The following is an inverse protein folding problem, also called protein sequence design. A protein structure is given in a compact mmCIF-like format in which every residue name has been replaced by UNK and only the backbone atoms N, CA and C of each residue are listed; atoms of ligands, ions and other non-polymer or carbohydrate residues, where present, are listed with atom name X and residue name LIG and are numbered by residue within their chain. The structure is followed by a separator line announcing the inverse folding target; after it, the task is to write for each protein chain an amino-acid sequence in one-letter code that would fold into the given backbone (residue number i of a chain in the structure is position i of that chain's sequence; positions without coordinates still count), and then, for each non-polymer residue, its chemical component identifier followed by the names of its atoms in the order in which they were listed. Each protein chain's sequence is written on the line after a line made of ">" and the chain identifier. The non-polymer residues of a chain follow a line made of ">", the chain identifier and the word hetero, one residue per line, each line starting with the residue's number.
data_IF_633930833595
#
_entry.id   IF_633930833595
#
_cell.length_a   1.000
_cell.length_b   1.000
_cell.length_c   1.000
_cell.angle_alpha   90.00
_cell.angle_beta   90.00
_cell.angle_gamma   90.00
#
_symmetry.space_group_name_H-M   'P 1'
#
loop_
_entity.id
_entity.type
_entity.pdbx_description
1 polymer ?
#
# COMPACT_ATOMS: atom_id res chain seq x y z
N UNK A 1 19.53 -6.32 8.26
CA UNK A 1 20.62 -6.95 7.45
C UNK A 1 19.58 -7.24 6.99
N UNK A 2 19.55 -7.16 4.96
CA UNK A 2 18.54 -7.50 4.13
C UNK A 2 19.29 -9.43 4.27
N UNK A 3 18.45 -10.22 4.04
CA UNK A 3 18.65 -11.71 4.44
C UNK A 3 19.61 -12.44 3.14
N UNK A 4 20.47 -12.64 2.92
CA UNK A 4 21.37 -13.43 2.25
C UNK A 4 20.95 -13.84 1.04
N UNK A 5 21.32 -13.25 0.11
CA UNK A 5 21.04 -13.34 -1.20
C UNK A 5 21.04 -14.91 -1.60
N UNK A 6 20.18 -15.47 -2.36
CA UNK A 6 19.50 -16.99 -2.79
C UNK A 6 20.96 -17.14 -4.02
N UNK A 7 21.99 -18.14 -3.83
CA UNK A 7 22.30 -18.45 -5.43
C UNK A 7 21.79 -19.20 -5.92
N UNK A 8 22.05 -19.63 -7.29
CA UNK A 8 21.40 -20.31 -8.64
C UNK A 8 20.83 -21.64 -8.10
N UNK A 9 21.80 -22.57 -7.04
CA UNK A 9 21.66 -23.84 -6.64
C UNK A 9 20.73 -23.47 -5.49
N UNK A 10 20.29 -22.48 -4.35
CA UNK A 10 19.53 -22.78 -3.61
C UNK A 10 18.10 -22.34 -4.03
N UNK A 11 17.64 -21.13 -5.26
CA UNK A 11 17.28 -20.98 -5.83
C UNK A 11 16.11 -22.44 -6.52
N UNK A 12 16.88 -23.21 -6.96
CA UNK A 12 16.39 -24.19 -7.71
C UNK A 12 15.98 -25.31 -6.94
N UNK A 13 16.33 -25.40 -5.22
CA UNK A 13 16.20 -26.17 -4.36
C UNK A 13 15.00 -25.72 -4.22
N UNK A 14 14.27 -24.43 -3.69
CA UNK A 14 13.66 -23.81 -3.29
C UNK A 14 12.51 -24.01 -3.73
N UNK A 15 12.72 -24.05 -5.37
CA UNK A 15 11.62 -24.12 -6.55
C UNK A 15 11.47 -25.63 -6.49
N UNK A 16 11.91 -26.27 -6.56
CA UNK A 16 11.57 -27.70 -6.39
C UNK A 16 11.07 -28.35 -5.08
N UNK A 17 11.24 -27.78 -3.77
CA UNK A 17 10.29 -28.00 -2.69
C UNK A 17 9.36 -27.44 -2.99
N UNK A 18 8.95 -26.53 -3.59
CA UNK A 18 7.59 -25.71 -4.02
C UNK A 18 7.00 -26.99 -4.99
N UNK A 19 7.42 -27.62 -5.73
CA UNK A 19 7.05 -28.36 -6.63
C UNK A 19 6.83 -30.00 -5.70
N UNK A 20 7.40 -30.67 -5.12
CA UNK A 20 6.91 -31.51 -4.34
C UNK A 20 5.30 -31.29 -3.31
N UNK A 21 5.58 -30.08 -2.71
CA UNK A 21 4.43 -29.57 -1.85
C UNK A 21 3.43 -29.38 -2.69
N UNK A 22 3.80 -28.92 -3.97
CA UNK A 22 2.36 -28.73 -4.48
C UNK A 22 1.70 -30.48 -5.13
N UNK A 23 2.68 -31.02 -5.78
CA UNK A 23 2.66 -32.30 -6.04
C UNK A 23 1.88 -33.56 -5.09
N UNK A 24 2.33 -33.31 -3.87
CA UNK A 24 1.61 -34.24 -3.04
C UNK A 24 0.41 -33.76 -2.51
N UNK A 25 -0.08 -32.46 -2.75
CA UNK A 25 -1.84 -31.82 -2.70
C UNK A 25 -2.52 -32.10 -3.54
N UNK A 26 -2.04 -32.31 -5.23
CA UNK A 26 -3.21 -32.33 -6.44
C UNK A 26 -3.74 -33.65 -6.10
N UNK A 27 -5.14 -33.63 -6.94
CA UNK A 27 -6.33 -34.84 -7.02
C UNK A 27 -5.50 -35.39 -7.66
N UNK A 28 -6.01 -36.77 -8.07
CA UNK A 28 -5.52 -37.89 -8.89
C UNK A 28 -5.98 -37.53 -10.21
N UNK A 29 -5.18 -37.90 -11.10
CA UNK A 29 -5.72 -37.51 -13.01
C UNK A 29 -5.08 -36.42 -13.41
N UNK A 30 -4.65 -35.50 -12.01
CA UNK A 30 -3.85 -33.89 -12.65
C UNK A 30 -3.06 -34.45 -13.62
N UNK A 31 -2.90 -33.13 -15.06
CA UNK A 31 -1.70 -32.91 -15.94
C UNK A 31 -1.13 -32.13 -15.83
N UNK A 32 -1.60 -30.77 -15.29
CA UNK A 32 -0.96 -29.59 -14.98
C UNK A 32 -1.44 -28.65 -13.52
N UNK A 33 -1.00 -28.10 -13.13
CA UNK A 33 -1.02 -26.98 -12.21
C UNK A 33 -0.48 -26.32 -12.24
N UNK A 34 -0.91 -24.80 -12.06
CA UNK A 34 -0.75 -23.32 -12.46
C UNK A 34 -0.47 -22.94 -11.04
N UNK A 35 0.12 -22.23 -9.71
CA UNK A 35 -0.14 -21.79 -8.88
C UNK A 35 0.54 -19.80 -9.44
N UNK A 36 -0.50 -19.13 -9.22
CA UNK A 36 0.26 -17.48 -9.47
C UNK A 36 0.18 -17.11 -7.70
N UNK A 37 1.05 -16.77 -7.41
CA UNK A 37 1.73 -16.32 -6.45
C UNK A 37 1.91 -14.63 -6.38
N UNK A 38 1.28 -13.65 -5.62
CA UNK A 38 1.63 -12.61 -5.77
C UNK A 38 1.90 -11.79 -3.93
N UNK A 39 2.46 -11.03 -3.73
CA UNK A 39 2.95 -10.94 -2.33
C UNK A 39 3.76 -9.53 -2.35
N UNK A 40 3.83 -8.81 -0.83
CA UNK A 40 4.20 -7.42 -0.92
C UNK A 40 4.62 -7.78 0.41
N UNK A 41 5.74 -7.07 0.88
CA UNK A 41 6.42 -7.01 2.50
C UNK A 41 5.35 -6.75 3.18
N UNK A 42 4.17 -5.83 2.98
CA UNK A 42 3.00 -5.20 3.82
C UNK A 42 1.61 -5.87 3.69
N UNK A 43 1.26 -6.06 3.84
CA UNK A 43 -0.46 -6.30 3.22
C UNK A 43 -0.63 -7.99 2.38
N UNK A 44 0.14 -8.62 3.02
CA UNK A 44 0.05 -10.06 2.80
C UNK A 44 0.50 -10.84 1.41
N UNK A 45 -0.33 -11.80 0.92
CA UNK A 45 -0.36 -12.28 -0.43
C UNK A 45 -1.64 -12.88 -0.78
N UNK A 46 -1.33 -12.92 -2.07
CA UNK A 46 -2.54 -13.22 -2.93
C UNK A 46 -2.30 -14.17 -3.61
N UNK A 47 -3.02 -15.63 -3.61
CA UNK A 47 -2.49 -16.88 -4.61
C UNK A 47 -3.62 -17.55 -5.02
N UNK A 48 -3.41 -17.88 -6.42
CA UNK A 48 -4.80 -18.76 -7.20
C UNK A 48 -3.88 -19.95 -7.53
N UNK A 49 -4.58 -21.57 -7.30
CA UNK A 49 -3.85 -22.65 -7.75
C UNK A 49 -5.24 -23.14 -8.76
N UNK A 50 -4.85 -23.01 -10.30
CA UNK A 50 -5.79 -24.17 -11.38
C UNK A 50 -4.57 -25.18 -11.48
N UNK A 51 -5.95 -26.11 -11.47
CA UNK A 51 -5.71 -27.71 -11.54
C UNK A 51 -6.57 -28.03 -12.95
N UNK A 52 -5.49 -28.47 -13.98
CA UNK A 52 -6.43 -29.53 -15.04
C UNK A 52 -5.72 -30.80 -15.60
N UNK A 53 -6.69 -31.83 -15.72
CA UNK A 53 -6.59 -32.85 -15.77
C UNK A 53 -6.16 -33.49 -17.41
N UNK A 54 -5.88 -34.38 -18.33
CA UNK A 54 -4.96 -34.38 -19.06
C UNK A 54 -6.28 -34.15 -20.34
N UNK A 55 -7.52 -34.70 -20.46
CA UNK A 55 -8.90 -33.95 -21.49
C UNK A 55 -8.85 -32.46 -21.11
N UNK A 56 -8.52 -31.59 -20.50
CA UNK A 56 -8.30 -30.01 -20.22
C UNK A 56 -9.38 -29.63 -18.93
N UNK A 57 -9.85 -30.91 -18.78
CA UNK A 57 -11.15 -30.36 -17.46
C UNK A 57 -10.15 -29.91 -16.34
N UNK A 58 -11.12 -28.76 -15.37
CA UNK A 58 -10.87 -28.46 -14.56
C UNK A 58 -10.52 -29.40 -13.16
N UNK A 59 -9.66 -29.49 -12.39
CA UNK A 59 -10.01 -30.29 -10.94
C UNK A 59 -10.07 -29.28 -10.07
N UNK A 60 -10.75 -29.63 -8.68
CA UNK A 60 -10.77 -28.80 -7.88
C UNK A 60 -9.44 -29.25 -6.54
N UNK A 61 -8.45 -28.04 -6.29
CA UNK A 61 -7.25 -28.47 -6.02
C UNK A 61 -8.58 -28.54 -4.09
N UNK A 62 -7.64 -28.85 -3.33
CA UNK A 62 -7.81 -28.64 -2.00
C UNK A 62 -7.77 -27.29 -1.10
N UNK A 63 -6.53 -26.37 -1.89
CA UNK A 63 -5.96 -25.03 -1.50
C UNK A 63 -4.47 -25.21 -1.87
N UNK A 64 -4.14 -23.96 -1.27
CA UNK A 64 -2.93 -23.36 -1.40
C UNK A 64 -1.85 -24.33 -0.34
N UNK A 65 -1.52 -25.49 -0.54
CA UNK A 65 -0.61 -26.24 0.31
C UNK A 65 -0.37 -25.44 1.81
N UNK A 66 -0.20 -25.87 3.24
CA UNK A 66 0.76 -25.29 3.92
C UNK A 66 2.21 -25.34 3.47
N UNK A 67 2.58 -24.14 3.84
CA UNK A 67 4.58 -24.23 3.57
C UNK A 67 4.86 -23.39 1.97
N UNK A 68 3.80 -23.04 1.33
CA UNK A 68 4.05 -22.58 0.29
C UNK A 68 4.37 -21.23 0.30
N UNK A 69 3.53 -20.50 1.20
CA UNK A 69 3.99 -19.41 1.12
C UNK A 69 5.35 -19.01 2.08
N UNK A 70 5.88 -20.02 2.91
CA UNK A 70 7.00 -19.61 3.34
C UNK A 70 8.39 -19.59 2.45
N UNK A 71 8.02 -20.86 1.02
CA UNK A 71 9.18 -20.80 0.28
C UNK A 71 9.27 -19.96 -0.87
N UNK A 72 7.83 -19.11 -1.24
CA UNK A 72 7.40 -17.96 -1.82
C UNK A 72 8.70 -16.74 -1.08
N UNK A 73 7.89 -16.83 0.29
CA UNK A 73 8.98 -15.55 0.67
C UNK A 73 10.20 -15.68 1.14
N UNK A 74 11.40 -16.84 0.73
CA UNK A 74 12.59 -17.33 0.38
C UNK A 74 12.51 -16.95 -0.59
N UNK A 75 12.08 -17.35 -1.63
CA UNK A 75 12.65 -17.03 -3.09
C UNK A 75 12.07 -15.71 -3.63
N UNK A 76 11.35 -14.71 -2.93
CA UNK A 76 11.32 -13.04 -2.85
C UNK A 76 12.48 -12.18 -2.36
N UNK A 77 12.80 -12.99 -1.07
CA UNK A 77 13.72 -12.34 0.29
C UNK A 77 15.36 -12.45 -1.00
N UNK A 78 15.36 -13.78 -1.30
CA UNK A 78 16.35 -14.49 -1.71
C UNK A 78 16.94 -13.72 -3.07
N UNK A 79 15.98 -13.08 -3.62
CA UNK A 79 16.33 -13.07 -5.06
C UNK A 79 16.20 -11.42 -5.55
N UNK A 80 15.78 -10.61 -3.98
CA UNK A 80 15.79 -9.14 -4.47
C UNK A 80 17.08 -8.81 -4.68
N UNK A 81 17.30 -7.85 -5.55
CA UNK A 81 18.94 -6.89 -6.27
C UNK A 81 18.25 -5.54 -5.28
N UNK A 82 19.77 -4.76 -4.80
CA UNK A 82 19.16 -3.33 -4.98
C UNK A 82 18.89 -2.20 -6.10
N UNK A 83 19.59 -2.75 -7.41
CA UNK A 83 19.11 -2.61 -8.61
C UNK A 83 17.76 -2.61 -9.43
N UNK A 84 17.31 -4.00 -9.12
CA UNK A 84 16.07 -4.39 -9.55
C UNK A 84 14.44 -4.49 -8.44
N UNK A 85 15.32 -4.22 -7.44
CA UNK A 85 14.10 -4.92 -6.39
C UNK A 85 14.14 -6.59 -6.49
N UNK A 86 12.77 -6.69 -5.71
CA UNK A 86 12.69 -7.96 -6.02
C UNK A 86 10.89 -8.60 -6.75
N UNK A 87 10.68 -8.90 -7.04
CA UNK A 87 9.45 -9.82 -7.99
C UNK A 87 7.84 -9.28 -7.24
N UNK A 88 7.08 -8.96 -7.96
CA UNK A 88 5.56 -8.60 -7.60
C UNK A 88 4.90 -10.19 -7.59
N UNK A 89 5.15 -10.90 -8.69
CA UNK A 89 4.24 -12.10 -8.48
C UNK A 89 5.43 -13.61 -9.64
N UNK A 90 4.95 -14.53 -8.93
CA UNK A 90 5.58 -15.57 -9.31
C UNK A 90 4.10 -16.78 -10.20
N UNK A 91 4.63 -16.99 -11.04
CA UNK A 91 3.90 -17.96 -12.03
C UNK A 91 4.63 -19.64 -11.71
N UNK A 92 4.28 -20.40 -11.44
CA UNK A 92 4.91 -21.82 -11.32
C UNK A 92 3.40 -23.05 -11.58
N UNK A 93 4.92 -23.39 -13.36
CA UNK A 93 3.32 -24.56 -13.58
C UNK A 93 4.35 -25.32 -13.24
N UNK A 94 3.57 -26.70 -12.74
CA UNK A 94 3.73 -27.76 -12.25
C UNK A 94 3.30 -29.12 -13.66
N UNK A 95 4.11 -30.05 -13.79
CA UNK A 95 3.62 -31.59 -14.68
C UNK A 95 4.22 -32.03 -14.23
N UNK A 96 3.54 -33.56 -14.42
CA UNK A 96 4.53 -34.32 -13.91
C UNK A 96 6.14 -34.43 -14.07
N UNK A 97 7.01 -34.95 -13.05
CA UNK A 97 8.13 -34.87 -13.52
C UNK A 97 8.83 -34.05 -13.84
N UNK A 98 8.33 -32.73 -14.10
CA UNK A 98 8.62 -31.14 -14.20
C UNK A 98 8.36 -30.14 -14.16
N UNK A 99 8.53 -28.53 -13.60
CA UNK A 99 8.08 -27.65 -13.34
C UNK A 99 9.21 -26.57 -14.32
N UNK A 100 8.25 -25.51 -14.30
CA UNK A 100 9.09 -24.01 -15.44
C UNK A 100 8.36 -23.08 -14.19
N UNK A 101 9.06 -22.00 -13.74
CA UNK A 101 9.00 -21.07 -12.82
C UNK A 101 9.01 -19.69 -13.67
N UNK A 102 8.32 -18.72 -14.11
CA UNK A 102 8.04 -17.44 -14.04
C UNK A 102 8.30 -15.97 -13.23
N UNK A 103 9.16 -15.32 -12.57
CA UNK A 103 8.55 -13.89 -11.83
C UNK A 103 8.80 -12.52 -12.32
N UNK A 104 7.74 -11.95 -12.50
CA UNK A 104 6.90 -10.67 -13.13
C UNK A 104 7.62 -9.91 -11.87
N UNK A 105 8.07 -8.65 -12.57
CA UNK A 105 9.04 -7.58 -11.68
C UNK A 105 8.44 -6.29 -11.82
N UNK A 106 7.36 -6.43 -13.50
CA UNK A 106 6.72 -5.12 -13.84
C UNK A 106 5.65 -4.88 -13.74
N UNK A 107 4.77 -5.74 -14.00
CA UNK A 107 3.07 -5.76 -14.01
C UNK A 107 2.32 -5.74 -12.66
N UNK A 108 1.42 -4.75 -12.72
CA UNK A 108 1.06 -4.35 -11.36
C UNK A 108 0.24 -6.17 -10.66
N UNK A 109 -0.09 -6.56 -9.55
CA UNK A 109 -0.46 -7.54 -9.39
C UNK A 109 -1.83 -7.47 -9.63
N UNK A 110 -2.75 -8.66 -10.00
CA UNK A 110 -4.22 -8.91 -9.35
C UNK A 110 -4.54 -8.99 -8.66
N UNK A 111 -4.40 -8.58 -7.71
CA UNK A 111 -4.99 -8.70 -6.37
C UNK A 111 -5.24 -7.67 -5.65
N UNK A 112 -6.64 -7.51 -5.33
CA UNK A 112 -7.34 -6.74 -5.12
C UNK A 112 -7.47 -6.36 -3.55
N UNK A 113 -6.61 -7.15 -2.74
CA UNK A 113 -6.41 -6.45 -1.29
C UNK A 113 -4.94 -5.76 -1.13
N UNK A 114 -4.14 -5.35 -2.26
CA UNK A 114 -3.43 -4.56 -2.10
C UNK A 114 -3.44 -3.04 -2.29
N UNK A 115 -3.31 -2.18 -1.31
CA UNK A 115 -3.55 -0.50 -1.28
C UNK A 115 -1.89 0.23 -1.80
N UNK A 116 -2.12 1.06 -2.29
CA UNK A 116 -1.20 1.72 -2.71
C UNK A 116 0.08 2.01 -1.35
N UNK A 117 -0.50 2.10 -0.24
CA UNK A 117 0.31 2.13 1.12
C UNK A 117 0.85 0.61 1.44
N UNK A 118 0.85 -0.46 0.83
CA UNK A 118 0.99 -1.12 0.93
C UNK A 118 2.49 -1.50 -0.18
N UNK A 119 1.77 -1.00 -1.15
CA UNK A 119 2.98 -0.72 -2.44
C UNK A 119 4.30 -0.05 -1.51
N UNK A 120 4.21 0.73 -1.00
CA UNK A 120 4.63 2.23 -0.68
C UNK A 120 5.58 1.47 0.22
N UNK A 121 5.10 0.92 1.43
CA UNK A 121 6.13 -0.10 2.24
C UNK A 121 7.02 -1.25 1.80
N UNK A 122 6.11 -1.89 0.50
CA UNK A 122 7.01 -2.61 -0.28
C UNK A 122 8.25 -2.51 -0.93
N UNK A 123 7.93 -1.24 -1.52
CA UNK A 123 9.24 -0.51 -2.28
C UNK A 123 10.22 -0.22 -1.09
N UNK A 124 9.66 0.20 -0.05
CA UNK A 124 11.05 0.46 1.36
C UNK A 124 11.63 -0.59 1.08
N UNK A 125 10.90 -1.70 1.88
CA UNK A 125 11.54 -3.09 1.97
C UNK A 125 12.76 -3.95 0.94
N UNK A 126 11.91 -3.90 -0.16
CA UNK A 126 12.65 -3.77 -1.17
C UNK A 126 13.15 -2.70 -2.34
N UNK A 127 14.24 -1.68 -1.81
CA UNK A 127 14.23 -0.84 -3.05
C UNK A 127 14.55 -1.23 -4.15
N UNK A 128 14.21 -0.59 -5.18
CA UNK A 128 14.74 -0.16 -6.61
C UNK A 128 15.68 1.25 -6.99
N UNK A 129 15.95 1.08 -8.09
CA UNK A 129 16.91 1.70 -8.46
C UNK A 129 15.56 2.54 -9.35
N UNK A 130 15.53 4.10 -9.45
CA UNK A 130 14.70 5.08 -9.71
C UNK A 130 14.29 4.53 -10.83
N UNK A 131 15.52 4.28 -11.92
CA UNK A 131 14.57 3.54 -13.17
C UNK A 131 14.19 2.53 -13.45
N UNK A 132 14.09 1.99 -12.52
CA UNK A 132 13.49 0.43 -12.58
C UNK A 132 12.17 -0.05 -11.84
N UNK A 133 11.50 1.82 -10.92
CA UNK A 133 10.24 1.72 -10.45
C UNK A 133 9.14 1.41 -11.84
N UNK A 134 8.28 0.19 -12.14
CA UNK A 134 7.24 0.57 -13.05
C UNK A 134 6.72 1.74 -12.82
N UNK A 135 6.04 2.03 -14.14
CA UNK A 135 5.42 3.36 -14.46
C UNK A 135 3.79 3.27 -13.66
N UNK A 136 3.49 1.92 -13.91
CA UNK A 136 1.81 2.36 -12.89
C UNK A 136 2.25 2.09 -11.10
N UNK A 137 3.01 2.01 -10.71
CA UNK A 137 3.53 2.00 -9.59
C UNK A 137 4.06 3.44 -9.52
N UNK A 138 5.23 3.90 -9.81
CA UNK A 138 5.37 5.45 -9.42
C UNK A 138 4.00 6.19 -9.46
N UNK A 139 3.15 5.86 -10.58
CA UNK A 139 1.30 6.80 -10.96
C UNK A 139 0.80 6.00 -9.32
N UNK A 140 1.08 5.40 -8.94
CA UNK A 140 0.13 4.95 -7.63
C UNK A 140 0.64 5.47 -6.69
N UNK A 141 1.97 5.16 -6.20
CA UNK A 141 2.74 6.20 -4.89
C UNK A 141 2.67 7.62 -5.47
N UNK A 142 2.72 8.11 -6.38
CA UNK A 142 2.36 9.40 -6.26
C UNK A 142 1.10 10.29 -6.03
N UNK A 143 0.23 9.25 -5.90
CA UNK A 143 -1.32 9.79 -5.47
C UNK A 143 -1.29 9.56 -3.94
N UNK A 144 -0.53 8.85 -3.22
CA UNK A 144 -0.27 8.93 -1.49
C UNK A 144 -0.24 10.06 -0.66
N UNK A 145 -1.27 10.32 0.13
CA UNK A 145 -0.82 11.59 0.80
C UNK A 145 0.19 11.95 1.77
N UNK A 146 1.12 13.00 1.50
CA UNK A 146 1.96 13.44 1.98
C UNK A 146 1.68 14.40 3.30
N UNK A 147 0.60 14.57 3.93
CA UNK A 147 -0.70 15.73 4.57
C UNK A 147 -1.08 14.11 5.65
N UNK A 148 -0.94 14.49 6.59
CA UNK A 148 -2.06 13.70 7.53
C UNK A 148 -2.45 14.51 8.44
N UNK A 149 -3.89 15.17 8.78
CA UNK A 149 -4.06 16.13 9.70
C UNK A 149 -5.20 15.87 10.63
N UNK A 150 -5.27 16.75 11.59
CA UNK A 150 -6.56 16.70 12.67
C UNK A 150 -6.64 18.23 12.67
N UNK A 151 -8.62 18.68 12.58
CA UNK A 151 -8.61 19.98 12.98
C UNK A 151 -9.67 19.76 14.06
N UNK A 152 -9.58 20.69 15.59
CA UNK A 152 -9.85 20.59 16.56
C UNK A 152 -10.17 21.92 17.44
N UNK A 153 -11.30 21.99 17.83
CA UNK A 153 -11.99 23.34 18.03
C UNK A 153 -11.15 23.35 19.78
N UNK A 154 -10.58 22.60 20.68
CA UNK A 154 -9.44 22.79 21.63
C UNK A 154 -8.66 22.46 22.13
N UNK A 155 -7.92 22.53 22.70
CA UNK A 155 -6.36 21.72 22.28
C UNK A 155 -6.14 20.64 23.12
N UNK A 156 -7.81 20.27 24.27
CA UNK A 156 -7.91 19.04 24.67
C UNK A 156 -9.31 18.24 25.01
N UNK A 157 -9.60 18.26 23.21
CA UNK A 157 -10.68 18.17 22.93
C UNK A 157 -11.50 16.44 23.54
N UNK A 158 -12.05 16.38 24.77
CA UNK A 158 -12.16 14.91 25.12
C UNK A 158 -13.71 14.40 24.21
N UNK A 159 -14.12 13.22 24.85
CA UNK A 159 -15.54 12.67 23.49
C UNK A 159 -15.98 13.75 24.35
N UNK A 160 -17.38 14.61 23.30
CA UNK A 160 -18.32 14.88 23.55
C UNK A 160 -18.39 16.46 23.40
N UNK A 161 -17.43 17.47 23.22
CA UNK A 161 -16.82 18.43 22.70
C UNK A 161 -17.73 18.92 21.31
N UNK A 162 -18.49 19.82 21.03
CA UNK A 162 -18.99 19.95 20.01
C UNK A 162 -17.63 20.08 18.67
N UNK A 163 -18.03 20.11 17.34
CA UNK A 163 -17.10 19.54 16.04
C UNK A 163 -17.00 21.01 15.71
N UNK A 164 -16.13 21.30 14.72
CA UNK A 164 -16.38 22.61 13.51
C UNK A 164 -17.39 21.39 12.75
N UNK A 165 -18.73 22.27 12.26
CA UNK A 165 -19.57 21.09 11.36
C UNK A 165 -18.48 21.40 10.00
N UNK A 166 -18.70 20.03 9.52
CA UNK A 166 -18.61 20.01 7.98
C UNK A 166 -18.78 21.38 7.14
N UNK A 167 -20.10 22.17 7.61
CA UNK A 167 -20.31 23.34 6.99
C UNK A 167 -19.37 24.75 6.97
N UNK A 168 -18.83 24.60 8.23
CA UNK A 168 -17.94 25.48 8.79
C UNK A 168 -16.97 25.36 7.89
N UNK A 169 -16.30 24.24 7.95
CA UNK A 169 -15.19 24.09 7.63
C UNK A 169 -15.09 24.54 6.31
N UNK A 170 -15.94 23.66 4.97
CA UNK A 170 -16.58 24.24 3.96
C UNK A 170 -16.22 25.44 3.83
N UNK A 171 -17.10 26.47 4.38
CA UNK A 171 -17.23 27.80 4.45
C UNK A 171 -16.09 28.96 4.93
N UNK A 172 -15.33 28.01 5.66
CA UNK A 172 -14.01 29.09 6.11
C UNK A 172 -13.26 28.84 5.14
N UNK A 173 -12.84 27.29 4.19
CA UNK A 173 -12.23 27.03 3.04
C UNK A 173 -12.64 27.82 1.73
N UNK A 174 -14.06 28.06 1.77
CA UNK A 174 -14.13 28.73 0.62
C UNK A 174 -14.09 30.25 0.81
N UNK A 175 -14.37 30.48 2.15
CA UNK A 175 -13.49 31.72 2.03
C UNK A 175 -12.27 32.51 2.09
N UNK A 176 -11.53 31.11 2.12
CA UNK A 176 -10.01 31.53 2.15
C UNK A 176 -9.45 31.41 0.64
N UNK A 177 -10.56 31.32 -0.57
CA UNK A 177 -10.22 30.79 -1.83
C UNK A 177 -9.81 29.77 -2.37
N UNK A 178 -10.01 28.37 -1.13
CA UNK A 178 -10.19 27.10 -1.73
C UNK A 178 -11.29 26.84 -2.36
N UNK A 179 -10.88 25.67 -3.49
CA UNK A 179 -11.92 25.30 -4.56
C UNK A 179 -13.30 24.08 -3.49
N UNK A 180 -13.96 23.94 -3.00
CA UNK A 180 -14.00 23.09 -2.22
C UNK A 180 -15.50 21.90 -3.09
N UNK A 181 -16.02 20.80 -2.53
CA UNK A 181 -16.64 20.11 -3.01
C UNK A 181 -17.17 18.64 -2.62
N UNK A 182 -17.97 17.49 -3.30
CA UNK A 182 -17.63 16.29 -2.45
C UNK A 182 -16.81 15.38 -3.06
N UNK A 183 -15.61 14.61 -2.01
CA UNK A 183 -14.87 13.88 -2.33
C UNK A 183 -15.29 12.54 -3.32
N UNK A 184 -14.42 12.42 -4.51
CA UNK A 184 -14.27 11.36 -5.44
C UNK A 184 -14.12 9.99 -4.40
N UNK A 185 -13.31 10.29 -3.78
CA UNK A 185 -12.58 9.17 -3.20
C UNK A 185 -13.33 8.66 -1.97
N UNK A 186 -13.93 9.74 -1.06
CA UNK A 186 -15.23 8.85 0.23
C UNK A 186 -16.31 9.40 0.10
N UNK A 187 -17.63 8.74 -0.32
CA UNK A 187 -18.92 9.46 -0.12
C UNK A 187 -19.02 10.09 1.78
N UNK A 188 -19.36 11.38 1.23
CA UNK A 188 -19.73 12.13 2.59
C UNK A 188 -18.58 12.87 3.05
N UNK A 189 -17.52 13.12 2.39
CA UNK A 189 -16.36 13.82 2.73
C UNK A 189 -16.64 14.70 1.70
N UNK A 190 -15.63 16.06 2.25
CA UNK A 190 -15.22 16.94 1.41
C UNK A 190 -14.33 16.84 0.85
N UNK A 191 -13.77 17.19 -0.52
CA UNK A 191 -12.10 18.16 -1.37
C UNK A 191 -12.49 19.02 -1.08
N UNK A 192 -11.00 19.49 -0.64
CA UNK A 192 -10.69 20.64 -1.37
C UNK A 192 -9.24 20.85 -1.54
N UNK A 193 -8.96 22.34 -2.57
CA UNK A 193 -7.83 22.22 -3.06
C UNK A 193 -7.53 23.85 -3.65
N UNK A 194 -6.37 23.96 -4.00
CA UNK A 194 -5.58 24.75 -4.73
C UNK A 194 -4.29 24.55 -5.61
N UNK A 195 -3.95 25.30 -6.17
CA UNK A 195 -2.80 25.06 -7.19
C UNK A 195 -2.06 23.90 -6.57
N UNK A 196 -1.64 23.83 -5.58
CA UNK A 196 -0.51 23.43 -4.35
C UNK A 196 -0.48 22.87 -3.48
N UNK A 197 -2.23 22.48 -3.04
CA UNK A 197 -2.88 21.20 -2.40
C UNK A 197 -4.12 20.40 -2.97
N UNK A 198 -3.87 19.37 -2.90
CA UNK A 198 -5.35 18.64 -2.61
C UNK A 198 -5.42 17.49 -2.23
N UNK A 199 -6.63 17.69 -0.62
CA UNK A 199 -6.93 17.00 0.06
C UNK A 199 -8.44 16.66 0.04
N UNK A 200 -7.98 15.91 1.23
CA UNK A 200 -9.97 15.55 1.60
C UNK A 200 -10.12 15.52 3.08
N UNK A 201 -11.42 15.45 3.48
CA UNK A 201 -11.72 15.04 4.77
C UNK A 201 -11.86 13.43 5.17
N UNK A 202 -11.44 12.64 6.14
CA UNK A 202 -11.87 11.42 6.17
C UNK A 202 -12.58 11.12 7.36
N UNK A 203 -13.10 10.50 7.42
CA UNK A 203 -14.48 10.37 8.49
C UNK A 203 -14.10 9.55 9.85
N UNK A 204 -14.01 10.36 11.32
CA UNK A 204 -13.84 10.19 12.33
C UNK A 204 -14.51 10.39 13.59
N UNK A 205 -14.78 9.48 14.69
CA UNK A 205 -15.51 10.34 15.81
C UNK A 205 -14.39 11.66 16.73
N UNK A 206 -15.21 12.42 16.55
CA UNK A 206 -14.61 13.50 17.56
C UNK A 206 -14.05 14.56 17.07
N UNK A 207 -13.50 14.54 15.75
CA UNK A 207 -12.99 15.83 15.17
C UNK A 207 -12.87 15.64 13.48
N UNK A 208 -12.69 16.81 12.71
CA UNK A 208 -12.57 16.62 11.32
C UNK A 208 -10.75 16.31 11.03
N UNK A 209 -11.02 14.99 10.58
CA UNK A 209 -9.49 14.90 10.10
C UNK A 209 -9.19 15.07 8.57
N UNK A 210 -8.08 14.92 8.19
CA UNK A 210 -8.37 15.33 6.56
C UNK A 210 -6.70 14.54 6.02
N UNK A 211 -6.68 14.26 4.78
CA UNK A 211 -5.50 13.43 4.25
C UNK A 211 -5.53 14.20 2.77
N UNK A 212 -3.97 14.26 2.10
CA UNK A 212 -3.94 14.60 0.50
C UNK A 212 -2.57 14.85 0.93
N UNK A 213 -2.34 15.66 -1.13
CA UNK A 213 -0.79 15.87 -1.65
C UNK A 213 -1.06 17.74 -0.83
N UNK A 214 0.09 17.66 -0.65
CA UNK A 214 0.62 19.33 -0.62
C UNK A 214 1.88 19.29 -1.27
N UNK A 215 2.29 21.06 -1.34
CA UNK A 215 3.68 21.06 -1.99
C UNK A 215 4.29 20.44 -0.59
N UNK A 216 5.54 20.62 -0.27
CA UNK A 216 6.24 20.73 0.81
C UNK A 216 6.86 21.61 1.00
N UNK A 217 7.09 22.62 0.27
CA UNK A 217 7.29 23.78 0.72
C UNK A 217 5.83 25.02 1.00
N UNK A 218 5.20 24.50 1.04
CA UNK A 218 3.50 24.92 1.34
C UNK A 218 3.21 24.61 2.40
N UNK A 219 3.50 23.56 3.58
CA UNK A 219 3.02 23.44 4.57
C UNK A 219 2.77 23.83 5.55
N UNK A 220 3.85 24.83 6.27
CA UNK A 220 3.47 25.61 6.96
C UNK A 220 2.74 26.95 6.56
N UNK A 221 2.64 26.97 5.15
CA UNK A 221 1.16 28.17 4.87
C UNK A 221 0.20 27.10 4.84
N UNK A 222 -0.11 25.97 4.55
CA UNK A 222 -1.10 25.08 4.90
C UNK A 222 -1.85 25.25 6.38
N UNK A 223 -0.45 24.55 7.33
CA UNK A 223 -1.17 24.99 8.60
C UNK A 223 -1.41 26.19 9.67
N UNK A 224 -0.71 27.42 8.93
CA UNK A 224 -0.94 28.94 9.14
C UNK A 224 -2.50 29.13 8.95
N UNK A 225 -2.94 28.82 7.69
CA UNK A 225 -4.38 29.07 7.63
C UNK A 225 -5.27 28.02 7.99
N UNK A 226 -4.94 26.84 8.27
CA UNK A 226 -6.12 26.53 9.02
C UNK A 226 -6.13 26.73 10.45
N UNK A 227 -5.08 26.82 11.38
CA UNK A 227 -4.69 27.23 12.46
C UNK A 227 -5.39 29.03 12.35
N UNK A 228 -5.37 29.44 11.33
CA UNK A 228 -6.06 31.56 11.23
C UNK A 228 -7.32 30.96 11.38
N UNK A 229 -7.99 30.19 10.92
CA UNK A 229 -9.69 29.87 11.22
C UNK A 229 -10.09 30.22 12.64
N UNK A 230 -9.14 29.70 13.65
CA UNK A 230 -9.72 29.65 15.03
C UNK A 230 -9.43 28.55 15.56
N UNK A 231 -8.96 27.15 14.68
CA UNK A 231 -8.93 26.00 14.97
C UNK A 231 -7.40 25.81 15.33
N UNK A 232 -7.54 24.88 16.36
CA UNK A 232 -6.40 23.88 16.67
C UNK A 232 -6.51 22.79 16.08
N UNK A 233 -4.77 22.91 15.06
CA UNK A 233 -4.57 21.65 14.30
C UNK A 233 -3.48 21.16 14.17
N UNK A 234 -3.15 20.31 14.05
CA UNK A 234 -2.37 18.74 14.50
C UNK A 234 -1.83 18.62 12.54
N UNK A 235 -0.84 18.29 12.34
CA UNK A 235 -0.62 17.55 11.02
C UNK A 235 1.04 17.01 11.01
N UNK A 236 0.74 16.15 10.17
CA UNK A 236 1.83 15.12 10.30
C UNK A 236 2.71 15.08 8.27
N UNK A 237 3.83 15.51 8.16
CA UNK A 237 3.40 15.79 6.91
C UNK A 237 5.16 14.77 6.59
N UNK A 238 4.93 13.96 5.13
CA UNK A 238 5.55 12.72 4.64
C UNK A 238 6.41 13.40 3.91
N UNK A 239 7.53 12.51 3.41
CA UNK A 239 8.22 12.87 2.03
C UNK A 239 6.89 12.31 0.84
N UNK A 240 7.17 12.53 -0.31
CA UNK A 240 6.49 12.21 -1.63
C UNK A 240 6.44 10.29 -0.96
N UNK A 241 5.27 9.67 -2.10
CA UNK A 241 5.33 8.53 -2.46
C UNK A 241 5.13 7.70 -0.17
N UNK A 242 4.21 8.62 0.38
CA UNK A 242 4.17 8.22 1.86
C UNK A 242 5.44 7.34 2.28
N UNK A 243 6.86 8.12 2.00
CA UNK A 243 8.07 7.93 2.59
C UNK A 243 8.04 8.55 4.33
N UNK A 244 9.31 8.87 4.58
CA UNK A 244 9.46 9.05 5.96
C UNK A 244 8.90 10.38 6.43
N UNK A 245 8.54 10.65 7.65
CA UNK A 245 8.68 11.43 8.74
C UNK A 245 9.02 12.79 8.12
N UNK A 246 8.57 14.05 7.77
CA UNK A 246 9.66 15.16 7.44
C UNK A 246 9.58 16.54 8.53
N UNK A 247 8.23 16.60 8.95
CA UNK A 247 7.66 17.56 9.89
C UNK A 247 6.41 16.80 10.49
N UNK A 248 6.54 17.57 11.50
CA UNK A 248 5.79 17.33 12.57
C UNK A 248 4.70 18.86 13.51
N UNK A 249 3.37 18.98 12.80
CA UNK A 249 3.04 20.43 13.37
C UNK A 249 2.22 19.61 14.50
N UNK A 250 2.34 19.63 15.99
CA UNK A 250 1.88 18.62 17.21
C UNK A 250 0.24 19.77 16.95
N UNK A 251 -0.60 19.65 17.49
CA UNK A 251 -1.89 20.61 17.88
C UNK A 251 -1.12 21.35 18.65
N UNK A 252 -1.51 22.72 19.67
CA UNK A 252 -1.24 23.26 20.86
C UNK A 252 -1.70 21.95 21.73
N UNK A 253 -1.01 21.47 22.22
CA UNK A 253 -1.37 21.12 24.07
C UNK A 253 -0.57 22.31 24.72
N UNK A 254 -1.99 22.48 26.05
CA UNK A 254 -1.88 23.43 26.78
C UNK A 254 -0.36 23.59 27.28
N UNK A 255 0.36 24.62 26.97
CA UNK A 255 1.31 25.08 28.17
C UNK A 255 0.91 25.65 29.02
N UNK A 256 0.81 24.49 30.27
CA UNK A 256 0.74 25.50 31.68
C UNK A 256 -0.31 25.12 32.61
N UNK A 257 -0.91 24.73 33.45
CA UNK A 257 -0.16 25.07 34.63
C UNK A 257 -0.43 23.81 35.94
#
# INVERSE_FOLDING_TARGET
>A
MPPRALDATQQAETCADIGELLGGSLPDGWARATLRWSELAVGGSSASLAVVAEDGSSLTAAGIPQGITELCRRLRLGMYSETGGTWFTLIYTLIPGRYSVRYDYDDEPDAPSFTPEHYARDLAYFPRAEENIPDWLRKKLDGLPNVYGGVYLEADARDGVPRPSPEDFEGALSRAGWETGASDRFRGELAFSTDWARLSTLSGPGLIRFAGQADPDKWEALHSLLTGFGWNVGMSCHEPRGGDLVREFPPPRETGR
#
